data_IF_927958232388
#
_entry.id   IF_927958232388
#
_cell.length_a   1.000
_cell.length_b   1.000
_cell.length_c   1.000
_cell.angle_alpha   90.00
_cell.angle_beta   90.00
_cell.angle_gamma   90.00
#
_symmetry.space_group_name_H-M   'P 1'
#
loop_
_entity.id
_entity.type
_entity.pdbx_description
1 polymer ?
#
# COMPACT_ATOMS: atom_id res chain seq x y z
N UNK A 1 50.07 -50.71 -19.09
CA UNK A 1 50.61 -49.73 -18.60
C UNK A 1 50.14 -48.26 -18.65
N UNK A 2 50.36 -47.49 -17.34
CA UNK A 2 50.35 -46.05 -16.79
C UNK A 2 49.44 -44.90 -17.90
N UNK A 3 48.53 -44.17 -17.69
CA UNK A 3 49.24 -43.33 -16.60
C UNK A 3 47.68 -42.28 -16.81
N UNK A 4 47.86 -41.78 -14.98
CA UNK A 4 47.02 -40.88 -15.09
C UNK A 4 46.79 -39.61 -15.44
N UNK A 5 46.11 -38.67 -15.65
CA UNK A 5 46.25 -37.55 -15.43
C UNK A 5 44.66 -36.79 -14.86
N UNK A 6 45.08 -36.53 -13.62
CA UNK A 6 44.10 -35.31 -13.05
C UNK A 6 44.23 -33.83 -14.09
N UNK A 7 43.37 -33.51 -14.12
CA UNK A 7 43.13 -32.23 -14.93
C UNK A 7 41.64 -31.55 -14.31
N UNK A 8 41.92 -30.60 -13.40
CA UNK A 8 41.21 -29.53 -13.26
C UNK A 8 39.97 -29.30 -13.49
N UNK A 9 38.89 -29.50 -12.86
CA UNK A 9 37.87 -28.31 -12.34
C UNK A 9 38.14 -27.26 -13.20
N UNK A 10 37.23 -27.08 -14.11
CA UNK A 10 36.57 -25.74 -14.47
C UNK A 10 35.28 -25.69 -14.67
N UNK A 11 34.55 -25.28 -13.36
CA UNK A 11 33.02 -25.64 -13.36
C UNK A 11 32.36 -24.05 -13.42
N UNK A 12 32.34 -23.32 -14.52
CA UNK A 12 31.77 -22.43 -14.84
C UNK A 12 30.45 -22.33 -14.89
N UNK A 13 29.98 -22.46 -13.44
CA UNK A 13 28.31 -22.22 -12.67
C UNK A 13 28.07 -20.76 -13.50
N UNK A 14 27.26 -20.52 -14.44
CA UNK A 14 26.57 -19.71 -14.76
C UNK A 14 25.77 -18.49 -13.25
N UNK A 15 26.47 -17.67 -12.60
CA UNK A 15 25.79 -17.53 -11.57
C UNK A 15 24.82 -16.09 -12.14
N UNK A 16 24.09 -16.35 -12.89
CA UNK A 16 22.97 -15.07 -13.29
C UNK A 16 22.70 -14.64 -11.69
N UNK A 17 23.21 -14.03 -11.19
CA UNK A 17 22.12 -14.12 -9.79
C UNK A 17 20.71 -12.95 -10.17
N UNK A 18 19.65 -13.51 -9.77
CA UNK A 18 18.61 -12.37 -9.66
C UNK A 18 19.27 -11.60 -9.07
N UNK A 19 18.87 -10.34 -9.36
CA UNK A 19 19.01 -9.19 -8.86
C UNK A 19 17.89 -9.45 -8.10
N UNK A 20 18.97 -9.20 -6.39
CA UNK A 20 17.50 -9.28 -5.09
C UNK A 20 17.45 -8.01 -5.00
N UNK A 21 15.56 -7.73 -6.14
CA UNK A 21 14.99 -6.39 -5.79
C UNK A 21 14.89 -6.39 -3.94
N UNK A 22 15.24 -4.68 -3.85
CA UNK A 22 15.73 -4.31 -2.81
C UNK A 22 14.37 -4.69 -1.99
N UNK A 23 13.97 -5.29 -0.97
CA UNK A 23 12.88 -5.54 -0.23
C UNK A 23 12.47 -4.24 0.61
N UNK A 24 11.30 -3.51 -0.29
CA UNK A 24 11.01 -1.92 0.43
C UNK A 24 10.37 -1.84 1.86
N UNK A 25 11.15 -1.05 2.78
CA UNK A 25 11.30 -0.89 3.65
C UNK A 25 9.71 -0.29 4.22
N UNK A 26 9.45 -0.34 4.92
CA UNK A 26 7.95 0.16 5.67
C UNK A 26 8.10 1.72 5.25
N UNK A 27 9.10 2.46 5.33
CA UNK A 27 9.41 4.10 5.00
C UNK A 27 8.99 4.00 3.84
N UNK A 28 9.54 3.30 2.80
CA UNK A 28 9.48 3.59 1.55
C UNK A 28 7.70 3.16 0.91
N UNK A 29 7.05 2.36 1.84
CA UNK A 29 5.52 2.33 1.90
C UNK A 29 4.70 3.52 2.21
N UNK A 30 5.36 3.97 2.99
CA UNK A 30 4.82 5.25 3.52
C UNK A 30 4.87 6.49 2.69
N UNK A 31 6.29 6.08 2.10
CA UNK A 31 6.14 7.32 1.09
C UNK A 31 5.76 7.24 -0.32
N UNK A 32 5.95 6.15 -1.08
CA UNK A 32 5.06 5.49 -2.18
C UNK A 32 3.70 6.03 -1.87
N UNK A 33 2.77 5.76 -0.98
CA UNK A 33 1.67 6.24 -0.77
C UNK A 33 1.71 7.63 -0.17
N UNK A 34 2.28 8.20 0.06
CA UNK A 34 2.26 9.82 0.01
C UNK A 34 2.28 10.46 -1.39
N UNK A 35 3.60 9.53 -2.19
CA UNK A 35 4.02 10.29 -3.52
C UNK A 35 2.92 9.53 -4.30
N UNK A 36 1.96 9.37 -4.20
CA UNK A 36 0.43 8.98 -4.94
C UNK A 36 -0.15 9.71 -4.54
N UNK A 37 0.12 10.56 -4.04
CA UNK A 37 -1.05 12.03 -3.59
C UNK A 37 -0.48 13.29 -4.81
N UNK A 38 0.44 13.16 -4.98
CA UNK A 38 1.33 14.06 -6.29
C UNK A 38 1.04 14.00 -7.63
N UNK A 39 -0.07 14.77 -7.75
CA UNK A 39 -0.90 14.45 -9.36
C UNK A 39 -0.50 15.16 -10.22
N UNK A 40 0.36 16.44 -9.57
CA UNK A 40 1.33 17.06 -11.21
C UNK A 40 2.60 16.66 -11.23
N UNK A 41 3.10 15.44 -10.35
CA UNK A 41 4.07 14.70 -10.81
C UNK A 41 5.60 15.65 -10.20
N UNK A 42 5.59 16.85 -9.66
CA UNK A 42 6.25 17.36 -9.10
C UNK A 42 7.35 16.78 -8.26
N UNK A 43 7.18 15.67 -8.44
CA UNK A 43 8.10 14.62 -6.91
C UNK A 43 8.26 15.26 -5.56
N UNK A 44 7.06 15.96 -5.23
CA UNK A 44 6.83 16.67 -3.82
C UNK A 44 5.32 16.63 -4.20
N UNK A 45 4.74 16.85 -2.65
CA UNK A 45 3.11 17.09 -2.86
C UNK A 45 3.24 18.69 -1.67
N UNK A 46 2.45 19.65 -2.69
CA UNK A 46 1.93 20.76 -2.34
C UNK A 46 0.83 20.48 -0.91
N UNK A 47 0.70 21.86 -0.08
CA UNK A 47 -0.68 22.12 0.49
C UNK A 47 -1.50 21.81 -0.13
N UNK A 48 -2.05 22.30 -1.32
CA UNK A 48 -3.15 22.51 -1.79
C UNK A 48 -3.54 21.00 -2.77
N UNK A 49 -2.80 20.03 -3.20
CA UNK A 49 -2.81 19.06 -3.41
C UNK A 49 -2.95 18.03 -2.16
N UNK A 50 -2.37 18.60 -1.37
CA UNK A 50 -2.90 17.37 0.17
C UNK A 50 -4.22 18.33 0.72
N UNK A 51 -4.52 19.44 0.78
CA UNK A 51 -5.68 19.55 1.03
C UNK A 51 -7.10 18.78 0.16
N UNK A 52 -6.78 19.27 -1.49
CA UNK A 52 -7.78 18.63 -2.27
C UNK A 52 -7.64 17.00 -1.80
N UNK A 53 -6.85 16.41 -1.61
CA UNK A 53 -6.83 15.25 -0.89
C UNK A 53 -7.89 14.95 0.28
N UNK A 54 -7.33 15.20 0.92
CA UNK A 54 -8.34 15.25 2.08
C UNK A 54 -9.37 15.62 1.98
N UNK A 55 -9.93 17.00 1.46
CA UNK A 55 -11.21 17.43 1.02
C UNK A 55 -11.71 15.87 0.62
N UNK A 56 -11.41 15.36 -0.33
CA UNK A 56 -11.99 14.69 -1.27
C UNK A 56 -12.26 12.89 -1.18
N UNK A 57 -11.81 13.18 0.21
CA UNK A 57 -11.50 11.38 1.18
C UNK A 57 -12.64 12.11 2.56
N UNK A 58 -12.80 13.35 2.76
CA UNK A 58 -13.36 14.01 3.74
C UNK A 58 -14.81 13.49 3.17
N UNK A 59 -15.17 14.36 2.05
CA UNK A 59 -16.58 13.84 1.10
C UNK A 59 -16.69 12.88 1.40
N UNK A 60 -16.13 11.94 0.40
CA UNK A 60 -16.58 10.43 0.62
C UNK A 60 -16.81 9.53 1.46
N UNK A 61 -16.21 9.85 3.11
CA UNK A 61 -16.41 9.64 4.10
C UNK A 61 -17.65 9.53 4.99
N UNK A 62 -17.37 11.45 4.47
CA UNK A 62 -19.38 11.58 4.74
C UNK A 62 -20.31 11.23 4.39
N UNK A 63 -20.32 11.13 2.96
CA UNK A 63 -21.21 10.46 2.24
C UNK A 63 -21.19 8.93 2.23
N UNK A 64 -20.46 8.49 3.41
CA UNK A 64 -20.80 7.34 3.68
C UNK A 64 -21.41 6.72 5.08
N UNK A 65 -21.37 7.89 5.87
CA UNK A 65 -22.08 7.51 7.16
C UNK A 65 -23.14 8.13 6.93
N UNK A 66 -23.38 9.38 6.35
CA UNK A 66 -24.82 10.13 6.11
C UNK A 66 -25.78 9.44 5.41
N UNK A 67 -25.71 8.12 5.66
CA UNK A 67 -27.02 7.00 4.92
C UNK A 67 -28.17 7.28 4.17
N UNK A 68 -28.50 8.78 5.23
CA UNK A 68 -30.40 9.31 4.43
C UNK A 68 -30.13 10.44 3.85
N UNK A 69 -28.25 10.53 3.27
CA UNK A 69 -28.00 11.68 2.17
C UNK A 69 -28.67 12.96 3.07
N UNK A 70 -28.96 13.91 3.97
CA UNK A 70 -30.16 14.79 4.35
C UNK A 70 -28.54 16.28 4.36
N UNK A 71 -27.42 15.61 4.21
CA UNK A 71 -26.27 16.73 4.78
C UNK A 71 -25.47 16.63 6.36
N UNK A 72 -26.04 15.63 7.19
CA UNK A 72 -25.85 15.36 8.36
C UNK A 72 -25.70 14.35 8.74
N UNK A 73 -24.52 13.71 9.47
CA UNK A 73 -24.51 12.52 10.21
C UNK A 73 -25.03 12.40 11.89
N UNK A 74 -26.07 12.23 11.30
CA UNK A 74 -26.76 11.74 13.01
C UNK A 74 -26.29 10.72 13.99
N UNK A 75 -26.25 10.69 15.59
CA UNK A 75 -25.67 9.59 16.30
C UNK A 75 -26.13 8.44 16.01
N UNK A 76 -27.60 8.04 15.37
CA UNK A 76 -27.70 6.65 14.84
C UNK A 76 -26.90 5.88 13.73
N UNK A 77 -26.71 7.06 12.47
CA UNK A 77 -26.14 6.87 11.63
C UNK A 77 -24.73 6.49 11.41
N UNK A 78 -23.87 7.66 12.49
CA UNK A 78 -22.66 7.29 13.22
C UNK A 78 -22.56 6.00 13.86
N UNK A 79 -23.45 5.30 14.66
CA UNK A 79 -23.43 4.01 15.31
C UNK A 79 -24.18 2.76 14.48
N UNK A 80 -24.23 2.90 13.57
CA UNK A 80 -24.55 2.05 12.42
C UNK A 80 -23.34 1.59 11.25
N UNK A 81 -23.15 2.56 11.41
CA UNK A 81 -21.26 2.45 10.64
C UNK A 81 -20.50 2.36 11.39
N UNK A 82 -20.42 2.22 12.50
CA UNK A 82 -19.41 1.60 13.16
C UNK A 82 -19.51 -0.15 14.25
N UNK A 83 -21.06 -0.06 14.02
CA UNK A 83 -21.45 -1.48 13.97
C UNK A 83 -21.15 -2.35 12.96
N UNK A 84 -21.14 -1.82 11.78
CA UNK A 84 -21.23 -2.53 10.62
C UNK A 84 -19.66 -2.64 10.18
N UNK A 85 -18.89 -1.23 10.58
CA UNK A 85 -17.46 -1.92 10.27
C UNK A 85 -16.79 -2.88 11.51
N UNK A 86 -17.40 -2.77 12.28
CA UNK A 86 -17.00 -4.05 13.96
C UNK A 86 -17.41 -4.83 13.18
N UNK A 87 -18.53 -5.12 13.23
CA UNK A 87 -19.13 -7.02 12.28
C UNK A 87 -18.24 -7.33 11.43
N UNK A 88 -17.98 -6.33 10.04
CA UNK A 88 -16.66 -6.90 9.19
C UNK A 88 -15.67 -7.67 9.91
N UNK A 89 -14.80 -6.50 10.62
CA UNK A 89 -13.56 -6.92 10.80
C UNK A 89 -13.62 -7.90 11.99
N UNK A 90 -14.63 -8.56 12.39
CA UNK A 90 -14.78 -9.90 13.13
C UNK A 90 -15.03 -10.93 12.37
N UNK A 91 -15.73 -10.76 11.51
CA UNK A 91 -16.05 -11.81 10.34
C UNK A 91 -14.75 -12.07 9.77
N UNK A 92 -13.63 -11.72 9.40
CA UNK A 92 -12.53 -11.99 8.47
C UNK A 92 -11.77 -12.58 9.85
N UNK A 93 -11.77 -12.74 11.24
CA UNK A 93 -11.29 -13.13 12.25
C UNK A 93 -11.54 -15.03 12.55
N UNK A 94 -12.83 -15.06 11.61
CA UNK A 94 -13.16 -16.15 12.00
C UNK A 94 -12.94 -17.80 10.87
#
# INVERSE_FOLDING_TARGET
MSVRSLSAILLVVVMATPAWAAQKTSTDKVVDAFMALDTDASSAVSFDEYNAMVEQQAQDRFAQMDANHDGEVSEDEYRQFWLERKAERYRLQR
#
